data_IF_794617569386
#
_entry.id   IF_794617569386
#
_cell.length_a   1.000
_cell.length_b   1.000
_cell.length_c   1.000
_cell.angle_alpha   90.00
_cell.angle_beta   90.00
_cell.angle_gamma   90.00
#
_symmetry.space_group_name_H-M   'P 1'
#
loop_
_entity.id
_entity.type
_entity.pdbx_description
1 polymer ?
#
# COMPACT_ATOMS: atom_id res chain seq x y z
N UNK A 1 -10.95 9.85 34.01
CA UNK A 1 -9.45 9.93 33.87
C UNK A 1 -9.69 8.29 33.54
N UNK A 2 -9.85 7.20 33.97
CA UNK A 2 -9.91 5.86 33.95
C UNK A 2 -11.06 5.52 32.71
N UNK A 3 -11.76 6.18 32.58
CA UNK A 3 -12.54 6.11 30.80
C UNK A 3 -11.45 6.30 29.69
N UNK A 4 -10.80 7.40 29.87
CA UNK A 4 -9.97 8.23 29.03
C UNK A 4 -8.84 7.35 28.72
N UNK A 5 -8.27 6.37 29.58
CA UNK A 5 -6.90 5.40 29.71
C UNK A 5 -7.82 4.08 29.08
N UNK A 6 -8.48 3.47 29.42
CA UNK A 6 -9.70 2.45 28.85
C UNK A 6 -9.86 2.92 26.72
N UNK A 7 -10.17 4.12 26.97
CA UNK A 7 -10.23 4.61 25.43
C UNK A 7 -9.21 4.17 24.59
N UNK A 8 -8.00 4.65 25.30
CA UNK A 8 -6.68 4.88 24.57
C UNK A 8 -6.65 3.56 24.10
N UNK A 9 -6.42 2.58 25.35
CA UNK A 9 -6.14 1.03 25.45
C UNK A 9 -7.22 0.41 24.24
N UNK A 10 -8.19 0.70 24.29
CA UNK A 10 -9.21 0.26 23.48
C UNK A 10 -8.49 0.92 21.66
N UNK A 11 -8.34 1.81 21.68
CA UNK A 11 -8.15 2.61 19.81
C UNK A 11 -6.37 1.73 19.74
N UNK A 12 -5.39 1.66 20.94
CA UNK A 12 -4.23 1.12 20.46
C UNK A 12 -4.50 -0.20 20.54
N UNK A 13 -5.24 -0.90 20.29
CA UNK A 13 -5.43 -2.37 20.50
C UNK A 13 -6.31 -2.96 18.97
N UNK A 14 -6.71 -1.58 18.86
CA UNK A 14 -7.78 -2.05 17.13
C UNK A 14 -6.90 -1.29 16.32
N UNK A 15 -6.45 -0.65 16.36
CA UNK A 15 -4.87 0.32 15.27
C UNK A 15 -3.60 -1.20 15.38
N UNK A 16 -3.60 -1.60 15.85
CA UNK A 16 -2.58 -3.00 16.38
C UNK A 16 -2.95 -4.09 15.53
N UNK A 17 -4.32 -4.54 15.76
CA UNK A 17 -4.57 -5.71 14.79
C UNK A 17 -5.29 -5.49 13.40
N UNK A 18 -5.28 -3.95 13.11
CA UNK A 18 -5.76 -3.16 12.00
C UNK A 18 -4.35 -3.72 11.45
N UNK A 19 -3.49 -2.45 11.33
CA UNK A 19 -2.52 -2.62 10.72
C UNK A 19 -1.46 -4.00 10.63
N UNK A 20 -1.57 -4.69 11.75
CA UNK A 20 -0.71 -6.10 12.29
C UNK A 20 -0.98 -6.84 10.76
N UNK A 21 -2.04 -7.48 10.09
CA UNK A 21 -2.41 -8.13 9.39
C UNK A 21 -1.47 -7.37 8.22
N UNK A 22 -1.67 -6.20 7.22
CA UNK A 22 -1.37 -5.47 6.68
C UNK A 22 0.45 -5.89 6.46
N UNK A 23 1.56 -5.89 7.75
CA UNK A 23 2.79 -5.50 7.97
C UNK A 23 2.98 -7.13 8.21
N UNK A 24 2.42 -8.16 8.66
CA UNK A 24 3.04 -9.43 8.75
C UNK A 24 2.97 -9.89 7.03
N UNK A 25 2.04 -9.48 6.03
CA UNK A 25 1.92 -10.12 4.63
C UNK A 25 2.98 -9.59 3.70
N UNK A 26 3.46 -8.00 4.28
CA UNK A 26 4.69 -7.15 3.63
C UNK A 26 5.82 -7.99 4.45
N UNK A 27 6.45 -8.45 5.56
CA UNK A 27 7.08 -8.75 6.45
C UNK A 27 7.11 -10.34 5.65
N UNK A 28 6.23 -11.20 5.91
CA UNK A 28 6.47 -12.24 4.66
C UNK A 28 7.28 -12.09 3.32
N UNK A 29 6.89 -11.43 2.68
CA UNK A 29 7.48 -10.66 1.60
C UNK A 29 8.89 -10.12 1.72
N UNK A 30 9.02 -9.52 2.73
CA UNK A 30 10.77 -9.41 2.87
C UNK A 30 11.70 -10.39 3.45
N UNK A 31 10.98 -11.17 4.05
CA UNK A 31 11.76 -12.63 4.23
C UNK A 31 11.87 -13.61 3.08
N UNK A 32 10.83 -13.59 2.10
CA UNK A 32 11.50 -13.86 1.06
C UNK A 32 12.59 -13.13 -0.15
N UNK A 33 12.70 -12.01 -0.12
CA UNK A 33 13.54 -11.09 -0.50
C UNK A 33 14.68 -10.94 0.03
N UNK A 34 14.92 -11.21 1.50
CA UNK A 34 16.21 -11.42 2.24
C UNK A 34 16.57 -12.90 2.28
N UNK A 35 16.06 -14.02 1.81
CA UNK A 35 16.45 -15.54 1.62
C UNK A 35 16.23 -15.82 -0.06
N UNK A 36 16.75 -14.47 -1.07
CA UNK A 36 16.84 -14.75 -2.53
C UNK A 36 18.31 -14.08 -2.29
N UNK A 37 18.79 -13.27 -1.04
CA UNK A 37 20.17 -12.57 -1.20
C UNK A 37 19.72 -11.22 -1.37
N UNK A 38 18.69 -10.67 -1.17
CA UNK A 38 18.53 -9.61 -1.57
C UNK A 38 17.87 -8.87 -0.29
N UNK A 39 18.84 -8.02 0.56
CA UNK A 39 17.53 -7.21 1.66
C UNK A 39 17.14 -6.00 1.24
N UNK A 40 15.73 -6.00 1.42
CA UNK A 40 14.60 -4.81 0.98
C UNK A 40 14.39 -3.96 2.50
N UNK A 41 14.84 -3.12 2.42
CA UNK A 41 14.34 -2.00 3.52
C UNK A 41 13.34 -1.03 3.07
N UNK A 42 13.42 -0.92 2.01
CA UNK A 42 12.06 -0.14 0.74
C UNK A 42 10.31 -0.89 0.78
N UNK A 43 10.31 -1.52 1.68
CA UNK A 43 9.00 -2.27 2.00
C UNK A 43 7.91 -1.56 1.89
N UNK A 44 8.04 -0.12 2.92
CA UNK A 44 7.03 1.14 2.98
C UNK A 44 7.08 1.63 2.06
N UNK A 45 7.62 1.83 0.70
CA UNK A 45 8.04 2.37 -0.45
C UNK A 45 6.99 1.29 -1.46
N UNK A 46 7.17 0.19 -1.07
CA UNK A 46 6.47 -0.96 -2.04
C UNK A 46 4.89 -0.98 -1.23
N UNK A 47 4.74 -0.58 -0.43
CA UNK A 47 3.28 -0.61 0.32
C UNK A 47 2.47 0.32 0.03
N UNK A 48 3.03 1.99 0.06
CA UNK A 48 2.41 2.97 -0.08
C UNK A 48 2.33 3.46 -2.02
N UNK A 49 3.36 2.56 -2.63
CA UNK A 49 3.01 2.68 -4.28
C UNK A 49 1.71 1.51 -4.60
N UNK A 50 1.65 0.51 -4.30
CA UNK A 50 1.09 -0.60 -3.91
C UNK A 50 -0.57 -0.03 -4.16
N UNK A 51 -0.53 0.72 -2.63
CA UNK A 51 -1.94 1.69 -2.47
C UNK A 51 -2.73 2.24 -3.13
N UNK A 52 -1.70 2.98 -3.05
CA UNK A 52 -2.01 4.01 -4.44
C UNK A 52 -1.88 3.92 -5.88
N UNK A 53 -1.55 2.70 -6.29
CA UNK A 53 -1.84 2.27 -7.22
C UNK A 53 -3.54 1.11 -7.49
N UNK A 54 -3.93 1.02 -6.20
CA UNK A 54 -4.92 0.17 -6.04
C UNK A 54 -6.05 1.31 -5.87
N UNK A 55 -5.71 2.22 -5.03
CA UNK A 55 -6.79 3.19 -4.98
C UNK A 55 -7.45 3.88 -6.27
N UNK A 56 -6.14 4.31 -6.92
CA UNK A 56 -6.41 5.16 -8.32
C UNK A 56 -7.06 4.41 -9.42
N UNK A 57 -6.39 3.21 -9.69
CA UNK A 57 -7.51 2.70 -10.46
C UNK A 57 -8.46 2.02 -10.33
N UNK A 58 -9.05 1.72 -8.80
CA UNK A 58 -10.03 1.01 -8.31
C UNK A 58 -11.35 2.48 -8.93
N UNK A 59 -11.22 3.51 -8.52
CA UNK A 59 -11.84 4.85 -8.63
C UNK A 59 -12.24 5.35 -10.09
N UNK A 60 -11.23 4.78 -11.18
CA UNK A 60 -11.38 5.74 -12.63
C UNK A 60 -12.24 4.06 -13.17
N UNK A 61 -11.96 2.76 -12.73
CA UNK A 61 -12.20 1.60 -13.13
C UNK A 61 -13.62 1.90 -12.46
N UNK A 62 -14.32 1.70 -11.62
CA UNK A 62 -15.81 2.01 -11.03
C UNK A 62 -16.11 3.18 -12.12
N UNK A 63 -15.87 4.54 -12.44
CA UNK A 63 -16.14 5.41 -13.18
C UNK A 63 -16.57 5.01 -14.58
N UNK A 64 -15.56 4.18 -15.00
CA UNK A 64 -15.22 3.64 -16.22
C UNK A 64 -16.87 2.32 -16.32
N UNK A 65 -17.44 2.31 -14.91
CA UNK A 65 -18.55 1.19 -14.95
C UNK A 65 -18.32 -0.06 -14.87
N UNK A 66 -17.05 -0.34 -13.82
CA UNK A 66 -16.97 -2.31 -13.37
C UNK A 66 -17.56 -2.25 -12.44
N UNK A 67 -18.25 -1.81 -11.73
CA UNK A 67 -18.68 -1.52 -10.36
C UNK A 67 -17.87 -2.68 -9.45
N UNK A 68 -18.32 -3.68 -9.11
CA UNK A 68 -17.35 -4.43 -7.97
C UNK A 68 -16.21 -4.77 -8.48
N UNK A 69 -16.07 -5.04 -9.80
CA UNK A 69 -14.95 -5.43 -10.86
C UNK A 69 -13.47 -4.61 -10.30
N UNK A 70 -13.79 -3.35 -10.11
CA UNK A 70 -12.79 -2.18 -9.64
C UNK A 70 -12.02 -2.43 -9.13
N UNK A 71 -12.24 -2.89 -7.53
CA UNK A 71 -11.57 -3.32 -6.61
C UNK A 71 -10.62 -4.65 -6.88
N UNK A 72 -11.17 -5.32 -7.22
CA UNK A 72 -10.23 -6.56 -7.69
C UNK A 72 -9.32 -6.16 -8.97
N UNK A 73 -9.37 -5.77 -9.42
CA UNK A 73 -8.57 -4.93 -10.63
C UNK A 73 -7.34 -3.64 -10.20
N UNK A 74 -7.94 -3.43 -8.78
CA UNK A 74 -7.18 -2.88 -8.21
C UNK A 74 -6.27 -3.25 -7.36
N UNK A 75 -6.58 -4.73 -6.96
CA UNK A 75 -5.81 -5.46 -6.19
C UNK A 75 -4.50 -5.89 -7.46
N UNK A 76 -4.89 -6.10 -8.79
CA UNK A 76 -3.99 -6.34 -9.42
C UNK A 76 -3.08 -5.29 -9.88
N UNK A 77 -3.55 -3.91 -10.23
CA UNK A 77 -2.61 -2.90 -10.74
C UNK A 77 -1.78 -2.51 -8.99
N UNK A 78 -2.30 -2.76 -8.04
CA UNK A 78 -1.30 -3.01 -6.57
C UNK A 78 -0.14 -4.08 -6.88
N UNK A 79 -0.46 -5.30 -7.07
CA UNK A 79 1.08 -6.14 -7.58
C UNK A 79 1.54 -5.71 -8.49
N UNK A 80 1.06 -5.07 -9.30
CA UNK A 80 1.92 -4.74 -10.69
C UNK A 80 2.83 -3.55 -10.35
N UNK A 81 2.23 -2.92 -9.76
CA UNK A 81 3.48 -1.49 -9.13
C UNK A 81 3.88 -1.69 -8.16
N UNK A 82 3.50 -2.71 -6.88
CA UNK A 82 4.53 -3.38 -6.00
C UNK A 82 5.86 -3.99 -7.07
N UNK A 83 5.56 -4.65 -7.97
CA UNK A 83 6.35 -5.34 -8.53
C UNK A 83 7.51 -4.37 -9.29
N UNK A 84 7.03 -3.70 -9.94
CA UNK A 84 7.75 -2.22 -10.81
C UNK A 84 8.45 -1.81 -9.70
N UNK A 85 8.02 -1.00 -8.33
CA UNK A 85 9.35 -0.86 -7.65
C UNK A 85 10.19 -1.80 -6.76
N UNK A 86 9.44 -3.00 -6.56
CA UNK A 86 10.59 -3.96 -6.22
C UNK A 86 11.69 -4.40 -7.60
N UNK A 87 11.19 -4.17 -9.01
CA UNK A 87 12.43 -4.48 -9.74
C UNK A 87 13.27 -2.76 -9.79
N UNK A 88 12.72 -1.69 -9.91
CA UNK A 88 13.90 -0.97 -9.40
C UNK A 88 15.03 -1.12 -8.37
N UNK A 89 14.47 -1.74 -7.25
CA UNK A 89 15.39 -2.34 -6.26
C UNK A 89 16.25 -3.20 -6.75
N UNK A 90 15.27 -3.96 -7.52
CA UNK A 90 16.58 -5.30 -8.12
C UNK A 90 17.46 -5.10 -9.18
N UNK A 91 17.04 -4.58 -10.08
CA UNK A 91 18.16 -3.93 -10.62
C UNK A 91 18.74 -2.96 -10.07
N UNK A 92 18.99 -2.31 -9.16
CA UNK A 92 19.95 -0.92 -8.48
C UNK A 92 20.89 -2.53 -7.31
N UNK A 93 20.45 -2.96 -6.63
CA UNK A 93 20.84 -3.97 -5.69
C UNK A 93 21.64 -5.27 -7.02
N UNK A 94 21.28 -5.68 -7.59
CA UNK A 94 21.80 -6.75 -8.60
C UNK A 94 22.09 -6.67 -9.83
N UNK A 95 22.23 -5.68 -10.49
CA UNK A 95 22.89 -5.43 -11.75
C UNK A 95 24.03 -4.55 -11.63
N UNK A 96 23.54 -3.02 -11.29
CA UNK A 96 24.38 -2.33 -10.56
C UNK A 96 25.14 -2.36 -9.53
N UNK A 97 25.16 -3.49 -8.40
CA UNK A 97 25.56 -3.59 -7.03
C UNK A 97 25.51 -2.00 -6.09
N UNK A 98 24.59 -1.74 -6.14
CA UNK A 98 24.82 -0.62 -5.73
C UNK A 98 24.11 -1.12 -3.62
N UNK A 99 24.40 -0.13 -2.29
CA UNK A 99 24.19 -0.50 -1.75
C UNK A 99 22.26 -0.85 -1.47
N UNK A 100 22.06 -1.93 -0.81
CA UNK A 100 20.64 -2.40 -0.75
C UNK A 100 20.12 -1.47 -0.14
N UNK A 101 20.81 -1.46 1.84
CA UNK A 101 19.82 -0.01 2.53
C UNK A 101 20.03 1.37 1.60
N UNK A 102 20.69 1.46 1.09
CA UNK A 102 20.34 3.32 0.08
C UNK A 102 19.67 3.06 -0.41
N UNK A 103 19.61 1.97 -1.48
CA UNK A 103 18.49 2.28 -2.27
C UNK A 103 17.05 2.04 -2.14
N UNK A 104 16.44 0.73 -0.67
CA UNK A 104 16.03 0.83 0.25
C UNK A 104 15.36 2.01 0.47
N UNK A 105 16.08 2.86 1.28
CA UNK A 105 15.58 3.92 1.89
C UNK A 105 15.38 4.79 0.67
N UNK A 106 16.11 4.94 -0.86
CA UNK A 106 15.82 6.01 -2.07
C UNK A 106 14.22 5.73 -2.36
N UNK A 107 13.95 4.11 -2.32
CA UNK A 107 12.68 3.81 -3.05
C UNK A 107 11.39 4.35 -1.50
N UNK A 108 11.66 4.00 -0.47
CA UNK A 108 10.81 4.73 0.80
C UNK A 108 10.24 6.25 0.31
N UNK A 109 11.29 7.25 0.08
CA UNK A 109 11.44 8.34 -0.28
C UNK A 109 10.57 8.83 -1.08
N UNK A 110 10.99 8.09 -2.81
CA UNK A 110 10.39 8.23 -3.49
C UNK A 110 8.92 8.00 -3.63
N UNK A 111 8.71 7.07 -3.00
CA UNK A 111 7.23 6.19 -2.62
C UNK A 111 6.47 7.26 -2.22
N UNK A 112 6.65 8.01 -0.79
CA UNK A 112 6.49 8.97 0.24
C UNK A 112 5.82 10.54 -0.91
N UNK A 113 6.98 10.89 -1.63
CA UNK A 113 6.66 11.94 -2.20
C UNK A 113 5.85 11.71 -3.26
N UNK A 114 6.32 10.93 -4.40
CA UNK A 114 5.60 10.49 -5.35
C UNK A 114 3.74 10.48 -5.41
N UNK A 115 3.68 9.60 -4.81
CA UNK A 115 2.00 8.77 -4.34
C UNK A 115 1.36 10.02 -3.63
N UNK A 116 1.72 10.61 -3.04
CA UNK A 116 1.19 11.96 -2.44
C UNK A 116 0.90 12.94 -3.73
N UNK A 117 2.13 13.36 -4.05
CA UNK A 117 2.24 14.20 -5.20
C UNK A 117 0.98 13.91 -6.54
N UNK A 118 1.50 12.43 -7.11
CA UNK A 118 0.33 12.42 -7.81
C UNK A 118 -1.44 11.89 -7.40
N UNK A 119 -1.71 11.67 -6.41
CA UNK A 119 -2.86 11.69 -5.91
C UNK A 119 -3.72 13.20 -6.13
N UNK A 120 -2.08 14.40 -5.59
CA UNK A 120 -2.81 16.14 -5.64
C UNK A 120 -3.17 16.54 -7.20
N UNK A 121 -2.47 16.21 -7.84
CA UNK A 121 -2.23 16.38 -9.29
C UNK A 121 -3.74 15.65 -9.89
N UNK A 122 -4.16 14.38 -9.28
CA UNK A 122 -4.93 13.83 -10.20
C UNK A 122 -6.59 14.04 -9.19
N UNK A 123 -6.87 14.43 -8.51
CA UNK A 123 -7.38 14.86 -7.12
C UNK A 123 -7.50 16.30 -7.22
N UNK A 124 -7.71 17.50 -8.12
CA UNK A 124 -7.70 18.72 -8.09
C UNK A 124 -7.29 19.46 -6.28
N UNK A 125 -6.14 18.74 -6.22
CA UNK A 125 -5.29 18.83 -5.16
C UNK A 125 -5.88 18.16 -4.07
N UNK A 126 -6.85 17.40 -3.98
CA UNK A 126 -7.01 16.43 -2.84
C UNK A 126 -5.60 15.47 -2.32
N UNK A 127 -5.76 14.95 -1.05
CA UNK A 127 -4.61 14.28 -0.25
C UNK A 127 -5.08 12.93 -0.40
N UNK A 128 -6.46 12.67 -1.12
CA UNK A 128 -6.71 11.34 -1.24
C UNK A 128 -7.47 10.84 -2.02
N UNK A 129 -7.82 9.34 -2.66
CA UNK A 129 -9.73 9.49 -3.89
C UNK A 129 -10.53 9.07 -3.46
N UNK A 130 -11.72 10.03 -4.14
CA UNK A 130 -12.99 9.45 -3.63
C UNK A 130 -13.12 8.34 -2.96
N UNK A 131 -14.62 8.06 -2.34
CA UNK A 131 -14.62 6.83 -2.21
C UNK A 131 -15.66 6.05 -3.56
N UNK A 132 -15.50 4.97 -2.99
CA UNK A 132 -16.04 4.39 -3.85
C UNK A 132 -17.51 4.18 -3.73
N UNK A 133 -18.45 3.88 -4.91
CA UNK A 133 -19.86 4.46 -4.19
C UNK A 133 -20.58 2.67 -4.17
N UNK A 134 -19.78 1.58 -4.96
CA UNK A 134 -20.26 0.22 -5.16
C UNK A 134 -19.85 -0.12 -4.16
N UNK A 135 -21.09 -1.28 -3.02
CA UNK A 135 -20.41 -1.62 -2.15
C UNK A 135 -19.47 -3.10 -2.51
N UNK A 136 -18.57 -3.12 -2.07
CA UNK A 136 -17.01 -3.82 -2.60
C UNK A 136 -17.81 -5.41 -2.05
N UNK A 137 -18.31 -5.09 -0.32
CA UNK A 137 -18.94 -6.12 0.22
C UNK A 137 -20.32 -6.01 0.48
N UNK A 138 -21.03 -7.20 0.36
CA UNK A 138 -22.49 -7.21 0.96
C UNK A 138 -22.64 -6.81 2.28
N UNK A 139 -23.07 -5.94 2.37
CA UNK A 139 -23.80 -5.96 3.69
C UNK A 139 -24.80 -6.98 4.01
N UNK A 140 -24.15 -7.67 5.15
CA UNK A 140 -24.52 -8.96 6.16
C UNK A 140 -25.55 -8.46 7.11
N UNK A 141 -27.01 -8.34 7.44
CA UNK A 141 -27.36 -8.28 8.74
C UNK A 141 -27.07 -9.39 9.71
N UNK A 142 -26.16 -8.76 10.78
CA UNK A 142 -26.35 -10.08 11.46
C UNK A 142 -27.43 -9.61 12.48
N UNK A 143 -28.55 -11.31 12.79
CA UNK A 143 -29.71 -11.27 13.18
C UNK A 143 -29.13 -11.20 14.66
#
# INVERSE_FOLDING_TARGET
MISAILTDISQLINITLVFSTSLILTAMGGIHSERSGVVNIGLEGLMMSGAFAAAVSAYFLEQAGWGIGAAWMGLVAAALFGALFALLHAVASVTFKADQVVSGVVINLLAAGLTVYLVKVLFEGAGETKTLHAAVFSKVSIP
#
